data_IF_871235311489
#
_entry.id   IF_871235311489
#
_cell.length_a   1.000
_cell.length_b   1.000
_cell.length_c   1.000
_cell.angle_alpha   90.00
_cell.angle_beta   90.00
_cell.angle_gamma   90.00
#
_symmetry.space_group_name_H-M   'P 1'
#
loop_
_entity.id
_entity.type
_entity.pdbx_description
1 polymer ?
#
# COMPACT_ATOMS: atom_id res chain seq x y z
N UNK A 1 7.72 22.38 4.49
CA UNK A 1 6.34 21.54 4.27
C UNK A 1 6.00 21.26 5.96
N UNK A 2 4.34 21.92 5.92
CA UNK A 2 3.24 21.33 7.06
C UNK A 2 2.64 20.22 6.31
N UNK A 3 1.72 19.96 7.12
CA UNK A 3 0.82 18.56 7.14
C UNK A 3 -0.18 19.12 7.90
N UNK A 4 -1.34 18.78 7.30
CA UNK A 4 -2.74 19.16 8.10
C UNK A 4 -3.20 18.18 7.74
N UNK A 5 -4.64 17.91 9.15
CA UNK A 5 -5.70 16.91 9.42
C UNK A 5 -6.67 16.84 8.01
N UNK A 6 -7.08 15.88 7.55
CA UNK A 6 -8.38 16.09 6.43
C UNK A 6 -9.65 16.47 7.40
N UNK A 7 -9.46 16.36 8.79
CA UNK A 7 -10.59 16.83 9.55
C UNK A 7 -10.69 18.13 10.03
N UNK A 8 -9.29 18.65 9.99
CA UNK A 8 -8.80 20.13 10.32
C UNK A 8 -9.52 20.61 11.28
N UNK A 9 -9.07 19.85 12.77
CA UNK A 9 -9.35 20.09 13.99
C UNK A 9 -7.91 20.16 14.62
N UNK A 10 -6.82 19.74 14.25
CA UNK A 10 -5.63 19.06 14.26
C UNK A 10 -4.28 20.14 14.67
N UNK A 11 -3.53 20.38 14.88
CA UNK A 11 -1.98 21.45 14.24
C UNK A 11 -1.65 20.84 13.33
N UNK A 12 -1.02 21.94 12.99
CA UNK A 12 -0.25 20.97 11.76
C UNK A 12 0.96 20.81 12.25
N UNK A 13 1.63 19.66 11.09
CA UNK A 13 3.27 18.85 11.67
C UNK A 13 4.14 18.88 10.69
N UNK A 14 5.26 18.82 11.50
CA UNK A 14 6.51 18.15 10.26
C UNK A 14 5.99 16.57 9.69
N UNK A 15 6.95 16.78 8.36
CA UNK A 15 6.82 15.09 8.31
C UNK A 15 7.52 13.91 9.28
N UNK A 16 8.78 14.47 10.17
CA UNK A 16 9.24 13.57 11.10
C UNK A 16 8.33 13.60 11.87
N UNK A 17 7.32 14.53 12.74
CA UNK A 17 6.40 14.26 13.87
C UNK A 17 5.28 13.89 13.09
N UNK A 18 4.38 13.08 11.93
CA UNK A 18 3.77 12.62 11.27
C UNK A 18 4.37 11.46 11.26
N UNK A 19 5.49 10.61 10.77
CA UNK A 19 5.97 9.57 10.67
C UNK A 19 5.48 8.70 11.76
N UNK A 20 5.91 8.45 12.56
CA UNK A 20 5.75 7.61 13.93
C UNK A 20 4.00 7.94 14.63
N UNK A 21 3.40 9.15 14.35
CA UNK A 21 2.19 9.09 14.70
C UNK A 21 1.07 8.52 14.10
N UNK A 22 1.10 8.48 12.72
CA UNK A 22 -0.14 7.62 11.78
C UNK A 22 -1.27 8.89 11.92
N UNK A 23 -2.43 8.42 12.92
CA UNK A 23 -3.79 9.22 12.51
C UNK A 23 -3.22 10.34 13.52
N UNK A 24 -4.08 11.68 13.22
CA UNK A 24 -3.80 12.51 13.49
C UNK A 24 -5.16 12.64 14.88
N UNK A 25 -4.84 13.71 15.96
CA UNK A 25 -5.44 13.44 17.22
C UNK A 25 -7.00 13.79 17.16
N UNK A 26 -7.52 14.90 15.73
CA UNK A 26 -9.03 14.43 15.64
C UNK A 26 -9.26 13.50 14.55
N UNK A 27 -8.77 12.26 14.75
CA UNK A 27 -9.20 11.26 13.73
C UNK A 27 -8.99 11.02 12.18
N UNK A 28 -8.54 12.29 11.79
CA UNK A 28 -8.19 12.40 10.61
C UNK A 28 -6.85 12.13 10.10
N UNK A 29 -6.58 12.10 8.91
CA UNK A 29 -4.82 11.57 7.68
C UNK A 29 -4.31 13.00 7.60
N UNK A 30 -3.34 12.64 7.48
CA UNK A 30 -2.58 13.40 7.33
C UNK A 30 -2.24 13.41 5.67
N UNK A 31 -2.05 14.99 5.16
CA UNK A 31 -1.62 15.53 4.01
C UNK A 31 -0.70 17.06 4.11
N UNK A 32 0.08 16.75 3.04
CA UNK A 32 0.93 18.20 3.16
C UNK A 32 -0.29 19.72 2.50
N UNK A 33 0.29 20.77 3.36
CA UNK A 33 -0.53 21.92 3.49
C UNK A 33 -0.91 21.86 1.49
N UNK A 34 -0.07 21.75 0.87
CA UNK A 34 0.05 21.85 -0.71
C UNK A 34 0.83 20.63 -1.35
N UNK A 35 0.77 20.22 -2.66
CA UNK A 35 1.37 20.08 -3.27
C UNK A 35 2.21 19.90 -3.62
N UNK A 36 3.48 19.75 -3.30
CA UNK A 36 4.82 20.09 -4.39
C UNK A 36 4.18 20.29 -5.94
N UNK A 37 4.49 21.00 -6.45
CA UNK A 37 4.69 21.26 -7.74
C UNK A 37 5.62 20.50 -8.96
N UNK A 38 6.10 20.04 -9.52
CA UNK A 38 6.76 19.28 -10.54
C UNK A 38 7.13 19.96 -11.94
N UNK A 39 7.89 20.76 -12.26
CA UNK A 39 8.05 21.82 -13.34
C UNK A 39 8.67 20.92 -14.74
N UNK A 40 8.16 21.60 -15.70
CA UNK A 40 8.69 20.90 -16.70
C UNK A 40 9.89 20.67 -16.95
N UNK A 41 10.99 21.36 -16.62
CA UNK A 41 12.21 21.25 -16.63
C UNK A 41 12.82 20.05 -15.32
N UNK A 42 12.35 20.07 -14.65
CA UNK A 42 12.26 19.55 -13.81
C UNK A 42 11.77 17.70 -14.14
N UNK A 43 10.61 17.50 -14.79
CA UNK A 43 10.31 16.36 -15.59
C UNK A 43 11.59 16.00 -16.66
N UNK A 44 11.62 16.82 -17.08
CA UNK A 44 12.59 16.40 -18.10
C UNK A 44 14.16 15.68 -17.51
N UNK A 45 14.77 16.68 -16.62
CA UNK A 45 15.98 16.12 -15.95
C UNK A 45 15.67 14.60 -14.99
N UNK A 46 14.30 14.29 -14.43
CA UNK A 46 14.27 13.51 -13.48
C UNK A 46 13.91 12.32 -14.54
N UNK A 47 13.42 11.93 -15.91
CA UNK A 47 13.64 11.54 -16.82
C UNK A 47 14.81 9.96 -16.94
N UNK A 48 16.01 11.20 -16.66
CA UNK A 48 17.02 10.08 -16.68
C UNK A 48 17.89 9.43 -15.76
N UNK A 49 17.03 9.60 -14.08
CA UNK A 49 17.46 9.61 -12.58
C UNK A 49 17.19 7.71 -12.62
N UNK A 50 18.15 7.28 -11.72
CA UNK A 50 18.05 5.72 -11.61
C UNK A 50 16.82 6.04 -10.25
N UNK A 51 16.45 4.86 -9.99
CA UNK A 51 15.06 4.65 -9.14
C UNK A 51 15.56 5.91 -7.60
N UNK A 52 16.68 5.46 -6.99
CA UNK A 52 17.24 5.86 -6.06
C UNK A 52 17.52 7.71 -6.31
N UNK A 53 17.78 8.40 -7.17
CA UNK A 53 18.09 9.49 -7.45
C UNK A 53 16.19 10.21 -7.67
N UNK A 54 15.50 9.54 -8.27
CA UNK A 54 14.48 9.91 -8.37
C UNK A 54 13.49 10.08 -7.05
N UNK A 55 13.51 8.70 -6.08
CA UNK A 55 13.32 8.76 -4.83
C UNK A 55 13.42 10.32 -4.08
N UNK A 56 14.66 10.93 -4.25
CA UNK A 56 15.14 11.58 -3.83
C UNK A 56 14.80 12.82 -4.15
N UNK A 57 14.91 12.88 -5.33
CA UNK A 57 13.91 14.34 -5.80
C UNK A 57 12.57 14.40 -5.30
N UNK A 58 11.79 13.02 -5.48
CA UNK A 58 10.22 13.47 -5.16
C UNK A 58 10.50 13.44 -3.68
N UNK A 59 10.90 12.62 -3.29
CA UNK A 59 10.95 12.54 -1.31
C UNK A 59 11.20 14.06 -0.90
N UNK A 60 12.47 14.59 -1.12
CA UNK A 60 12.96 15.53 -0.57
C UNK A 60 11.96 16.72 -0.90
N UNK A 61 11.31 16.97 -1.80
CA UNK A 61 9.89 17.91 -1.92
C UNK A 61 8.99 17.91 -0.76
N UNK A 62 8.74 16.64 -0.25
CA UNK A 62 8.11 15.94 1.21
C UNK A 62 8.50 15.94 2.34
N UNK A 63 9.70 15.44 2.58
CA UNK A 63 10.21 15.70 4.19
C UNK A 63 11.59 16.65 4.08
N UNK A 64 11.04 17.88 4.13
CA UNK A 64 11.69 19.31 3.95
C UNK A 64 12.85 19.58 5.25
N UNK A 65 12.18 18.72 6.41
CA UNK A 65 12.70 18.68 8.10
C UNK A 65 13.79 17.40 8.26
N UNK A 66 14.06 16.74 7.10
CA UNK A 66 15.25 15.77 7.52
C UNK A 66 16.37 16.55 6.80
N UNK A 67 16.98 16.76 6.77
CA UNK A 67 18.55 17.37 5.96
C UNK A 67 18.80 16.33 4.78
N UNK A 68 19.36 17.10 3.45
CA UNK A 68 19.33 16.38 2.68
C UNK A 68 20.43 15.23 2.16
N UNK A 69 21.32 15.28 3.02
CA UNK A 69 22.68 14.48 3.05
C UNK A 69 21.97 12.97 3.84
N UNK A 70 21.09 13.12 4.93
CA UNK A 70 20.87 12.30 5.70
C UNK A 70 19.35 11.41 4.55
N UNK A 71 18.69 12.39 4.69
CA UNK A 71 17.56 11.68 3.05
C UNK A 71 18.32 11.33 1.99
N UNK A 72 19.20 11.91 1.89
CA UNK A 72 19.75 10.67 0.30
C UNK A 72 20.10 9.85 0.85
N UNK A 73 21.41 9.49 2.25
CA UNK A 73 21.45 8.45 2.36
C UNK A 73 20.92 6.91 2.86
N UNK A 74 19.42 7.47 3.31
CA UNK A 74 18.47 7.00 3.63
C UNK A 74 17.82 5.65 2.27
N UNK A 75 17.86 6.58 1.38
CA UNK A 75 17.09 6.47 0.07
C UNK A 75 18.22 5.70 -0.32
N UNK A 76 19.55 5.75 -0.89
CA UNK A 76 20.41 4.93 -1.33
C UNK A 76 20.42 3.54 -0.94
N UNK A 77 20.57 3.89 0.51
CA UNK A 77 20.14 2.36 1.23
C UNK A 77 19.39 1.37 0.82
N UNK A 78 17.74 2.00 1.12
CA UNK A 78 16.45 1.56 0.75
C UNK A 78 16.54 1.06 -0.62
N UNK A 79 17.17 1.65 -1.78
CA UNK A 79 16.45 0.94 -3.54
C UNK A 79 17.74 0.80 -3.51
N UNK A 80 18.40 -0.39 -4.29
CA UNK A 80 19.23 -0.70 -4.39
C UNK A 80 19.05 -2.29 -5.14
N UNK A 81 19.59 -2.44 -6.19
CA UNK A 81 19.20 -3.85 -6.50
C UNK A 81 19.83 -5.09 -6.33
N UNK A 82 20.42 -4.65 -4.62
CA UNK A 82 20.65 -6.09 -3.87
C UNK A 82 18.98 -6.43 -3.06
N UNK A 83 18.44 -5.54 -2.42
CA UNK A 83 16.86 -5.50 -2.13
C UNK A 83 15.79 -5.54 -2.88
N UNK A 84 15.93 -5.06 -4.40
CA UNK A 84 15.08 -5.45 -5.16
C UNK A 84 15.05 -6.67 -6.31
N UNK A 85 16.24 -7.17 -6.15
CA UNK A 85 16.42 -8.50 -7.52
C UNK A 85 16.07 -9.54 -6.60
N UNK A 86 14.68 -9.74 -5.53
CA UNK A 86 14.05 -11.06 -5.60
C UNK A 86 12.76 -11.62 -6.53
N UNK A 87 12.74 -10.79 -7.18
CA UNK A 87 11.82 -11.08 -8.38
C UNK A 87 11.79 -12.50 -9.22
N UNK A 88 12.23 -11.87 -10.77
CA UNK A 88 12.55 -12.79 -11.68
C UNK A 88 13.39 -12.55 -12.06
N UNK A 89 14.19 -13.49 -12.26
CA UNK A 89 15.52 -13.71 -13.06
C UNK A 89 15.27 -13.07 -14.62
N UNK A 90 14.25 -12.82 -15.33
CA UNK A 90 14.80 -12.31 -16.60
C UNK A 90 14.58 -10.65 -16.11
N UNK A 91 13.88 -9.95 -14.75
CA UNK A 91 13.69 -9.00 -14.86
C UNK A 91 15.40 -7.99 -14.24
N UNK A 92 15.98 -6.69 -14.92
CA UNK A 92 16.64 -5.97 -14.81
C UNK A 92 16.71 -5.20 -13.22
N UNK A 93 16.93 -5.65 -12.42
CA UNK A 93 17.06 -5.70 -10.93
C UNK A 93 17.61 -4.13 -10.88
N UNK A 94 18.13 -3.42 -11.78
CA UNK A 94 19.05 -2.46 -11.91
C UNK A 94 17.77 -1.16 -11.55
N UNK A 95 16.98 -1.87 -12.45
CA UNK A 95 15.52 -0.81 -12.58
C UNK A 95 14.50 -0.39 -11.42
N UNK A 96 14.58 -1.37 -10.65
CA UNK A 96 14.30 -1.18 -9.17
C UNK A 96 12.12 -1.57 -9.66
N UNK A 97 11.87 -0.96 -10.28
CA UNK A 97 10.68 -1.30 -10.63
C UNK A 97 10.81 -1.47 -12.47
N UNK A 98 11.03 -2.20 -13.42
CA UNK A 98 10.66 -2.21 -14.54
C UNK A 98 9.56 -2.01 -15.39
N UNK A 99 9.24 -1.92 -16.43
CA UNK A 99 8.45 -1.79 -16.90
C UNK A 99 8.26 -3.05 -17.87
N UNK A 100 7.62 -4.44 -18.19
CA UNK A 100 6.66 -5.06 -19.07
C UNK A 100 5.86 -5.04 -19.65
N UNK A 101 6.46 -4.89 -21.17
CA UNK A 101 5.18 -4.42 -22.32
C UNK A 101 4.63 -5.72 -22.07
N UNK A 102 3.40 -5.98 -22.55
CA UNK A 102 2.28 -7.16 -23.03
C UNK A 102 2.06 -6.91 -24.55
N UNK A 103 1.58 -5.54 -24.41
CA UNK A 103 1.11 -5.11 -26.26
C UNK A 103 1.29 -3.77 -26.41
N UNK A 104 1.66 -3.57 -27.61
CA UNK A 104 1.64 -2.01 -27.92
C UNK A 104 0.81 -1.02 -26.95
N UNK A 105 1.34 -0.66 -25.93
CA UNK A 105 0.34 0.46 -25.49
C UNK A 105 0.01 0.21 -23.72
N UNK A 106 -0.10 -1.17 -23.99
CA UNK A 106 -0.17 -1.95 -22.38
C UNK A 106 0.85 -2.34 -22.00
N UNK A 107 1.16 -2.24 -20.56
CA UNK A 107 2.31 -2.72 -19.77
C UNK A 107 1.54 -2.86 -18.12
N UNK A 108 2.86 -3.63 -17.89
CA UNK A 108 2.71 -3.81 -16.40
C UNK A 108 4.05 -3.14 -15.66
N UNK A 109 3.72 -2.36 -14.64
CA UNK A 109 5.02 -1.54 -13.76
C UNK A 109 5.76 -2.97 -12.71
N UNK A 110 6.42 -3.44 -13.29
CA UNK A 110 6.82 -4.45 -11.94
C UNK A 110 7.04 -3.97 -10.63
N UNK A 111 6.25 -3.69 -9.41
CA UNK A 111 6.96 -3.36 -8.07
C UNK A 111 7.16 -4.51 -7.18
N UNK A 112 6.85 -5.85 -7.13
CA UNK A 112 6.82 -6.97 -6.75
C UNK A 112 8.69 -7.88 -6.80
N UNK A 113 9.35 -7.11 -6.58
CA UNK A 113 10.77 -7.97 -6.87
C UNK A 113 11.60 -7.59 -5.51
N UNK A 114 10.95 -6.92 -4.71
CA UNK A 114 11.54 -6.93 -3.27
C UNK A 114 11.43 -8.09 -2.17
N UNK A 115 11.72 -7.72 -1.18
CA UNK A 115 12.21 -9.17 -0.34
C UNK A 115 10.82 -10.45 0.21
N UNK A 116 9.80 -9.50 0.19
CA UNK A 116 8.43 -10.34 0.32
C UNK A 116 7.48 -10.46 -0.76
N UNK A 117 8.11 -10.18 -1.80
CA UNK A 117 7.40 -10.44 -3.49
C UNK A 117 6.22 -9.69 -3.40
N UNK A 118 5.93 -8.32 -3.02
CA UNK A 118 4.41 -7.37 -3.00
C UNK A 118 4.85 -5.99 -3.14
N UNK A 119 4.26 -5.17 -3.87
CA UNK A 119 4.30 -3.37 -4.07
C UNK A 119 4.27 -3.21 -2.56
N UNK A 120 4.21 -3.25 -1.22
CA UNK A 120 4.42 -3.18 -0.32
C UNK A 120 5.48 -3.01 0.20
N UNK A 121 6.93 -4.15 -0.02
CA UNK A 121 8.06 -3.82 -0.09
C UNK A 121 8.32 -2.26 -0.38
N UNK A 122 7.96 -1.95 -1.57
CA UNK A 122 8.26 -0.33 -2.06
C UNK A 122 8.22 0.76 -1.03
N UNK A 123 7.14 0.70 -0.12
CA UNK A 123 7.44 1.99 0.77
C UNK A 123 7.87 0.88 2.60
N UNK A 124 7.70 0.16 2.13
CA UNK A 124 8.02 -0.74 3.82
C UNK A 124 9.37 -0.40 3.83
N UNK A 125 9.96 -0.92 3.06
CA UNK A 125 11.61 -0.63 3.24
C UNK A 125 12.22 0.77 3.32
N UNK A 126 11.79 1.59 2.83
CA UNK A 126 12.12 3.03 3.19
C UNK A 126 11.73 3.73 4.53
N UNK A 127 10.16 2.97 5.11
CA UNK A 127 9.56 3.53 5.87
C UNK A 127 10.35 2.93 7.26
N UNK A 128 10.98 1.53 7.54
CA UNK A 128 11.83 1.59 8.28
C UNK A 128 12.69 1.43 8.55
N UNK A 129 13.89 2.41 7.59
CA UNK A 129 15.29 2.93 7.32
C UNK A 129 14.71 4.52 7.77
N UNK A 130 13.41 5.33 7.28
CA UNK A 130 12.76 6.13 8.42
C UNK A 130 12.72 6.65 9.44
N UNK A 131 11.98 5.55 10.06
CA UNK A 131 11.65 5.03 11.52
C UNK A 131 12.90 4.76 12.43
N UNK A 132 14.00 4.04 11.94
CA UNK A 132 15.18 3.96 12.68
C UNK A 132 15.96 5.13 13.08
N UNK A 133 16.23 6.23 11.41
CA UNK A 133 16.31 7.12 11.95
C UNK A 133 15.41 8.48 12.74
N UNK A 134 14.30 8.16 12.47
CA UNK A 134 13.43 9.45 13.46
C UNK A 134 13.91 8.83 14.95
N UNK A 135 13.48 7.76 15.03
CA UNK A 135 13.63 6.75 16.41
C UNK A 135 15.41 7.26 17.38
N UNK A 136 16.71 7.01 16.08
CA UNK A 136 17.33 7.10 16.92
C UNK A 136 18.50 8.54 17.32
N UNK A 137 17.32 9.85 16.22
CA UNK A 137 17.37 11.09 16.75
C UNK A 137 16.95 11.93 17.93
N UNK A 138 15.68 11.00 18.02
CA UNK A 138 15.12 11.26 19.02
C UNK A 138 15.64 10.59 20.48
N UNK A 139 16.22 9.85 20.50
CA UNK A 139 16.76 8.97 21.55
C UNK A 139 15.46 7.59 22.27
N UNK A 140 14.50 7.41 21.05
CA UNK A 140 13.69 6.76 21.48
C UNK A 140 13.10 5.03 20.62
N UNK A 141 12.25 4.75 20.88
CA UNK A 141 11.81 3.46 20.73
C UNK A 141 10.23 3.15 20.40
N UNK A 142 9.83 1.98 19.56
CA UNK A 142 9.15 2.02 18.61
C UNK A 142 8.13 0.71 18.81
N UNK A 143 7.30 0.23 19.59
CA UNK A 143 7.02 -1.25 19.45
C UNK A 143 5.51 -1.26 18.50
N UNK A 144 6.03 -1.58 17.44
CA UNK A 144 4.69 -1.78 16.50
C UNK A 144 3.58 -2.92 16.55
N UNK A 145 2.49 -2.91 17.01
CA UNK A 145 1.18 -3.87 16.89
C UNK A 145 0.59 -3.54 15.66
N UNK A 146 0.11 -4.67 14.96
CA UNK A 146 -0.38 -4.92 14.12
C UNK A 146 -1.04 -6.21 13.77
N UNK A 147 -1.69 -6.22 12.89
CA UNK A 147 -3.02 -7.57 12.52
C UNK A 147 -2.78 -7.82 10.79
N UNK A 148 -2.90 -8.83 10.54
CA UNK A 148 -2.13 -9.14 9.03
C UNK A 148 -3.22 -10.06 8.50
N UNK A 149 -3.60 -10.18 7.38
CA UNK A 149 -3.90 -11.55 6.36
C UNK A 149 -2.47 -12.26 5.85
N UNK A 150 -1.75 -11.70 5.84
CA UNK A 150 -0.51 -11.92 5.22
C UNK A 150 0.94 -11.13 4.24
N UNK A 151 0.00 -10.68 2.90
CA UNK A 151 1.25 -9.48 2.89
C UNK A 151 1.43 -8.23 3.73
N UNK A 152 0.74 -7.45 4.60
CA UNK A 152 1.27 -6.20 5.09
C UNK A 152 2.15 -6.74 6.16
N UNK A 153 2.11 -7.68 6.99
CA UNK A 153 2.56 -8.45 7.77
C UNK A 153 4.28 -8.66 7.70
N UNK A 154 4.55 -9.32 6.79
CA UNK A 154 5.60 -10.15 5.76
C UNK A 154 6.22 -8.79 5.73
N UNK A 155 5.70 -7.73 4.65
CA UNK A 155 6.85 -6.78 4.59
C UNK A 155 6.69 -5.51 5.31
N UNK A 156 6.23 -5.79 6.58
CA UNK A 156 6.45 -4.64 7.62
C UNK A 156 7.78 -5.49 8.78
N UNK A 157 7.95 -6.65 8.82
CA UNK A 157 8.68 -7.55 9.18
C UNK A 157 9.43 -7.18 8.60
N UNK A 158 10.41 -7.76 7.49
CA UNK A 158 11.01 -8.16 6.42
C UNK A 158 11.75 -6.42 6.39
N UNK A 159 11.15 -5.19 6.62
CA UNK A 159 11.34 -3.77 6.49
C UNK A 159 12.14 -3.88 7.54
N UNK A 160 11.19 -4.27 9.31
CA UNK A 160 11.66 -3.79 10.31
C UNK A 160 12.46 -4.93 11.58
N UNK A 161 13.06 -5.86 10.64
CA UNK A 161 13.99 -7.22 11.21
C UNK A 161 15.24 -6.20 11.32
N UNK A 162 15.95 -6.56 12.84
CA UNK A 162 17.33 -5.85 12.97
C UNK A 162 16.98 -4.58 12.99
N UNK A 163 16.08 -3.95 12.94
CA UNK A 163 16.46 -2.09 12.92
C UNK A 163 16.49 -1.77 14.79
N UNK A 164 17.03 -0.94 15.02
CA UNK A 164 17.56 -0.26 16.49
C UNK A 164 16.21 0.21 16.83
N UNK A 165 15.75 -0.14 17.90
CA UNK A 165 14.85 0.94 18.68
C UNK A 165 12.92 0.61 18.15
N UNK A 166 13.01 -0.35 17.05
CA UNK A 166 11.92 -1.58 16.64
C UNK A 166 11.76 -2.41 17.08
N UNK A 167 10.61 -2.82 17.52
CA UNK A 167 10.19 -4.16 17.79
C UNK A 167 8.87 -4.24 16.93
N UNK A 168 8.09 -5.54 16.50
CA UNK A 168 7.02 -6.10 15.57
C UNK A 168 6.30 -6.66 16.56
N UNK A 169 5.64 -6.86 16.96
CA UNK A 169 4.35 -7.61 16.85
C UNK A 169 3.17 -8.00 16.41
N UNK A 170 3.16 -8.74 15.33
CA UNK A 170 2.44 -9.24 14.19
C UNK A 170 1.53 -10.63 14.49
N UNK A 171 -0.28 -9.85 14.27
CA UNK A 171 -1.20 -10.43 14.84
C UNK A 171 -1.48 -11.46 13.77
N UNK A 172 -1.67 -12.78 13.40
CA UNK A 172 -2.09 -13.30 12.20
C UNK A 172 -3.28 -14.25 12.40
N UNK A 173 -4.51 -14.48 11.76
CA UNK A 173 -4.97 -15.50 12.05
C UNK A 173 -4.50 -17.17 11.71
N UNK A 174 -4.99 -18.35 13.33
CA UNK A 174 -4.30 -19.31 13.38
C UNK A 174 -4.80 -20.00 11.94
N UNK A 175 -3.96 -20.64 11.48
CA UNK A 175 -3.77 -21.38 9.95
C UNK A 175 -4.98 -20.81 8.92
N UNK A 176 -4.99 -19.84 8.89
CA UNK A 176 -5.82 -19.44 7.38
C UNK A 176 -4.84 -18.37 7.01
N UNK A 177 -3.69 -18.04 7.06
CA UNK A 177 -2.82 -17.56 5.73
C UNK A 177 -2.66 -18.77 5.20
N UNK A 178 -2.07 -18.14 3.51
CA UNK A 178 -1.63 -19.16 2.86
C UNK A 178 0.29 -20.01 3.55
N UNK A 179 0.11 -21.28 3.23
CA UNK A 179 1.79 -21.99 3.41
C UNK A 179 2.51 -21.10 3.37
N UNK A 180 3.12 -20.59 2.26
CA UNK A 180 4.42 -19.39 1.52
C UNK A 180 4.19 -18.15 2.55
N UNK A 181 3.14 -17.37 2.39
CA UNK A 181 3.20 -16.23 3.58
C UNK A 181 3.38 -16.71 4.71
N UNK A 182 2.54 -17.65 5.82
CA UNK A 182 3.30 -18.13 6.48
C UNK A 182 4.60 -18.43 7.31
N UNK A 183 4.70 -18.74 6.11
CA UNK A 183 6.66 -19.36 6.42
C UNK A 183 7.12 -18.24 6.27
N UNK A 184 7.25 -17.28 5.18
CA UNK A 184 7.91 -16.03 5.16
C UNK A 184 7.90 -15.29 6.34
N UNK A 185 6.53 -14.86 7.22
CA UNK A 185 6.98 -14.52 8.73
C UNK A 185 7.07 -15.30 9.84
N UNK A 186 6.74 -16.69 9.50
CA UNK A 186 7.16 -17.46 10.96
C UNK A 186 8.98 -18.04 10.92
N UNK A 187 9.36 -17.99 9.76
CA UNK A 187 10.48 -18.16 9.92
C UNK A 187 11.68 -17.36 9.96
N UNK A 188 11.51 -16.30 10.34
CA UNK A 188 12.39 -14.40 10.50
C UNK A 188 12.81 -15.63 12.31
N UNK A 189 13.85 -15.28 13.06
CA UNK A 189 14.22 -15.43 13.99
C UNK A 189 14.78 -14.33 14.43
N UNK A 190 15.26 -13.54 14.02
CA UNK A 190 15.20 -12.17 14.57
C UNK A 190 14.83 -11.57 16.05
N UNK A 191 15.18 -11.55 16.85
CA UNK A 191 15.04 -11.23 18.21
C UNK A 191 13.91 -9.97 18.30
N UNK A 192 13.61 -8.90 17.63
CA UNK A 192 13.02 -7.88 17.89
C UNK A 192 11.20 -8.62 16.69
N UNK A 193 11.68 -9.54 16.36
CA UNK A 193 9.98 -10.04 15.45
C UNK A 193 9.65 -10.76 16.08
N UNK A 194 8.27 -10.12 16.49
CA UNK A 194 7.34 -11.66 17.44
C UNK A 194 6.08 -11.98 16.18
N UNK A 195 6.13 -12.96 16.08
CA UNK A 195 4.83 -13.72 15.69
C UNK A 195 3.64 -14.16 16.38
N UNK A 196 2.26 -13.96 16.60
CA UNK A 196 1.12 -13.93 17.16
C UNK A 196 -0.21 -14.43 16.40
N UNK A 197 0.22 -16.03 15.90
CA UNK A 197 -1.24 -16.78 15.81
C UNK A 197 -2.68 -16.78 16.51
N UNK A 198 -3.33 -15.84 16.14
CA UNK A 198 -4.66 -16.00 17.05
C UNK A 198 -5.60 -16.75 17.28
N UNK A 199 -6.26 -17.39 17.50
CA UNK A 199 -6.90 -18.61 17.97
C UNK A 199 -8.49 -17.79 17.31
N UNK A 200 -8.70 -17.43 16.16
CA UNK A 200 -10.07 -16.76 15.76
C UNK A 200 -9.97 -16.29 14.10
N UNK A 201 -10.44 -15.24 13.79
CA UNK A 201 -10.71 -15.06 12.13
C UNK A 201 -9.67 -13.55 12.47
N UNK A 202 -9.41 -13.28 11.23
CA UNK A 202 -8.48 -11.84 11.31
C UNK A 202 -9.06 -10.83 11.77
N UNK A 203 -10.28 -10.14 11.89
CA UNK A 203 -11.22 -9.62 12.26
C UNK A 203 -10.98 -9.47 13.60
N UNK A 204 -11.04 -10.67 14.65
CA UNK A 204 -10.26 -10.87 15.84
C UNK A 204 -9.32 -10.07 16.31
N UNK A 205 -8.39 -10.74 15.41
CA UNK A 205 -6.78 -9.95 15.19
C UNK A 205 -6.90 -8.57 15.90
N UNK A 206 -7.80 -7.64 14.68
CA UNK A 206 -7.90 -6.35 14.14
C UNK A 206 -7.99 -5.69 15.16
N UNK A 207 -9.84 -6.67 15.78
CA UNK A 207 -10.13 -5.97 17.30
C UNK A 207 -9.43 -5.88 18.07
N UNK A 208 -8.30 -6.45 18.79
CA UNK A 208 -7.17 -7.02 19.37
C UNK A 208 -6.76 -5.37 19.92
N UNK A 209 -6.05 -5.46 18.29
CA UNK A 209 -4.84 -4.24 18.03
C UNK A 209 -6.02 -2.91 17.95
N UNK A 210 -7.20 -2.62 17.91
CA UNK A 210 -7.86 -1.76 17.96
C UNK A 210 -8.12 -1.21 19.77
N UNK A 211 -8.47 -2.46 20.58
CA UNK A 211 -8.68 -2.50 21.91
C UNK A 211 -7.09 -2.09 22.95
N UNK A 212 -6.03 -2.21 22.04
CA UNK A 212 -4.88 -2.15 22.77
C UNK A 212 -4.16 -0.54 22.18
N UNK A 213 -4.58 0.27 21.14
CA UNK A 213 -4.51 1.20 19.75
C UNK A 213 -5.41 1.76 21.13
N UNK A 214 -6.74 1.77 21.75
CA UNK A 214 -7.71 2.98 22.65
C UNK A 214 -7.70 2.86 23.81
N UNK A 215 -6.59 1.69 24.47
CA UNK A 215 -5.79 2.09 25.98
C UNK A 215 -4.96 2.80 25.95
N UNK A 216 -5.03 4.47 25.36
CA UNK A 216 -4.48 5.34 25.65
C UNK A 216 -3.14 5.07 26.74
N UNK A 217 -3.41 4.93 28.07
CA UNK A 217 -2.69 4.89 28.85
C UNK A 217 -1.65 3.96 28.62
N UNK A 218 -1.55 2.62 28.05
CA UNK A 218 -1.08 1.83 27.91
C UNK A 218 0.16 1.79 26.64
N UNK A 219 -0.64 2.39 25.66
CA UNK A 219 -0.07 3.04 24.13
C UNK A 219 0.94 3.86 24.72
N UNK A 220 0.41 4.91 25.28
CA UNK A 220 2.04 5.67 25.35
C UNK A 220 3.06 4.92 26.94
N UNK A 221 2.52 4.28 27.59
CA UNK A 221 3.04 3.90 28.71
C UNK A 221 4.60 2.81 27.79
N UNK A 222 3.87 2.08 27.01
CA UNK A 222 4.39 0.72 25.45
C UNK A 222 4.85 1.63 24.79
N UNK A 223 5.10 2.88 24.21
CA UNK A 223 5.49 3.32 22.91
C UNK A 223 4.61 2.55 21.65
N UNK A 224 3.45 2.44 22.05
CA UNK A 224 2.60 1.49 20.71
C UNK A 224 2.59 1.66 19.66
N UNK A 225 3.03 1.99 18.03
CA UNK A 225 2.85 2.34 16.96
C UNK A 225 2.43 1.45 16.37
N UNK A 226 2.43 1.95 15.02
CA UNK A 226 1.70 0.83 13.74
C UNK A 226 2.38 1.26 12.55
N UNK A 227 2.52 0.59 11.64
CA UNK A 227 2.55 0.57 10.15
C UNK A 227 1.57 0.48 9.01
N UNK A 228 0.00 0.71 9.52
CA UNK A 228 -1.12 1.09 8.37
C UNK A 228 -0.82 1.81 7.68
N UNK A 229 -1.27 0.88 6.02
CA UNK A 229 -1.77 1.81 5.29
C UNK A 229 -1.74 3.80 5.04
N UNK A 230 -2.59 4.13 6.30
CA UNK A 230 -2.84 5.26 6.55
C UNK A 230 -1.61 6.18 6.53
N UNK A 231 0.15 5.52 6.87
CA UNK A 231 1.08 6.35 7.20
C UNK A 231 1.26 7.41 5.78
N UNK A 232 1.31 8.54 6.43
CA UNK A 232 2.16 9.33 5.41
C UNK A 232 3.15 9.16 4.41
N UNK A 233 4.58 8.11 5.08
CA UNK A 233 5.77 7.88 4.74
C UNK A 233 5.32 6.60 3.87
N UNK A 234 4.80 5.99 4.02
CA UNK A 234 4.17 4.73 3.18
C UNK A 234 3.36 5.47 1.73
N UNK A 235 2.27 6.29 1.66
CA UNK A 235 1.64 7.10 0.55
C UNK A 235 2.90 7.69 -0.03
N UNK A 236 3.56 8.31 0.50
CA UNK A 236 4.88 9.31 -0.29
C UNK A 236 5.78 8.49 -0.82
N UNK A 237 6.03 7.33 -0.16
CA UNK A 237 6.97 6.35 -1.05
C UNK A 237 6.74 5.61 -2.69
N UNK A 238 5.28 5.83 -2.45
CA UNK A 238 4.30 4.93 -3.61
C UNK A 238 4.46 6.07 -4.89
N UNK A 239 4.21 7.71 -4.37
CA UNK A 239 4.11 8.61 -5.54
C UNK A 239 5.38 8.56 -6.55
N UNK A 240 6.93 7.83 -6.04
CA UNK A 240 7.94 7.75 -7.19
C UNK A 240 7.44 6.63 -7.87
N UNK A 241 7.18 5.71 -7.63
CA UNK A 241 6.71 4.80 -9.10
C UNK A 241 5.76 4.95 -10.32
N UNK A 242 5.49 6.09 -9.78
CA UNK A 242 4.35 6.60 -10.71
C UNK A 242 4.73 7.71 -11.68
N UNK A 243 5.76 7.96 -10.81
CA UNK A 243 7.06 9.20 -12.27
C UNK A 243 8.10 7.83 -12.89
N UNK A 244 8.39 7.01 -11.97
CA UNK A 244 9.20 6.11 -12.99
C UNK A 244 8.20 5.32 -13.93
N UNK A 245 7.15 5.11 -13.05
CA UNK A 245 6.32 3.90 -14.86
C UNK A 245 6.07 5.38 -15.90
N UNK A 246 5.36 6.38 -15.79
CA UNK A 246 5.01 6.99 -16.82
C UNK A 246 6.79 7.48 -17.56
N UNK A 247 7.91 7.60 -17.03
CA UNK A 247 9.07 8.28 -17.50
C UNK A 247 9.51 6.71 -18.61
N UNK A 248 9.13 5.47 -17.82
CA UNK A 248 9.37 4.20 -19.04
C UNK A 248 8.54 3.77 -19.64
N UNK A 249 6.89 4.55 -19.84
CA UNK A 249 5.85 4.47 -20.90
C UNK A 249 5.89 5.04 -21.78
N UNK A 250 6.97 6.37 -21.66
CA UNK A 250 6.47 7.40 -22.32
C UNK A 250 7.89 8.04 -23.10
N UNK A 251 7.95 8.60 -24.48
CA UNK A 251 9.52 9.30 -25.08
C UNK A 251 9.35 10.89 -24.07
N UNK A 252 7.96 11.42 -24.53
CA UNK A 252 8.39 13.10 -23.82
C UNK A 252 7.39 13.16 -22.27
N UNK A 253 7.38 14.52 -22.29
CA UNK A 253 6.67 15.00 -21.08
C UNK A 253 5.06 15.51 -21.67
N UNK A 254 5.11 15.50 -23.29
CA UNK A 254 4.15 15.78 -23.91
C UNK A 254 2.73 14.79 -23.85
N UNK A 255 3.04 13.30 -23.53
CA UNK A 255 1.82 12.33 -23.58
C UNK A 255 2.10 12.40 -22.16
N UNK A 256 0.71 11.94 -22.77
CA UNK A 256 -0.33 11.27 -21.15
C UNK A 256 -0.66 9.96 -20.78
N UNK A 257 -0.63 9.48 -19.72
CA UNK A 257 -0.74 7.79 -19.67
C UNK A 257 -2.21 7.40 -18.73
N UNK A 258 -2.44 6.02 -18.71
CA UNK A 258 -3.71 5.99 -18.09
C UNK A 258 -2.96 4.87 -16.89
N UNK A 259 -3.17 5.17 -15.77
CA UNK A 259 -2.84 3.89 -14.75
C UNK A 259 -3.97 3.13 -14.06
N UNK A 260 -3.73 1.84 -14.40
CA UNK A 260 -4.93 0.66 -13.49
C UNK A 260 -4.24 0.21 -12.22
N UNK A 261 -5.20 0.08 -11.32
CA UNK A 261 -4.60 0.08 -10.15
C UNK A 261 -5.55 -0.66 -9.04
N UNK A 262 -5.03 -2.19 -9.05
CA UNK A 262 -5.47 -2.92 -8.19
C UNK A 262 -5.93 -1.74 -6.49
N UNK A 263 -7.28 -1.87 -5.98
CA UNK A 263 -7.34 -0.92 -4.74
C UNK A 263 -8.37 -1.40 -3.71
N UNK A 264 -7.54 -1.72 -2.71
CA UNK A 264 -8.47 -1.92 -1.35
C UNK A 264 -8.68 -0.67 -0.82
N UNK A 265 -7.99 -0.59 0.06
CA UNK A 265 -7.11 0.86 0.97
C UNK A 265 -7.17 2.11 0.49
N UNK A 266 -7.32 1.85 -1.11
CA UNK A 266 -7.44 3.45 -1.78
C UNK A 266 -5.59 4.18 -1.43
N UNK A 267 -4.98 3.10 -1.35
CA UNK A 267 -3.16 3.93 -0.53
C UNK A 267 -2.63 4.20 -1.86
N UNK A 268 -2.29 2.96 -2.83
CA UNK A 268 -1.49 3.03 -3.63
C UNK A 268 -2.24 4.46 -5.33
N UNK A 269 -3.53 3.91 -5.31
CA UNK A 269 -4.32 4.74 -6.22
C UNK A 269 -3.94 6.30 -5.74
N UNK A 270 -4.43 6.30 -4.36
CA UNK A 270 -3.76 7.75 -3.71
C UNK A 270 -2.76 8.34 -4.18
N UNK A 271 -1.55 7.58 -4.31
CA UNK A 271 -0.29 8.44 -4.35
C UNK A 271 0.03 8.47 -6.23
N UNK A 272 -0.79 7.80 -6.68
CA UNK A 272 -1.20 8.03 -8.33
C UNK A 272 -2.20 9.86 -8.54
N UNK A 273 -3.07 9.95 -7.89
CA UNK A 273 -3.49 10.98 -7.62
C UNK A 273 -2.72 11.95 -7.43
N UNK A 274 -2.15 11.98 -6.08
CA UNK A 274 -0.96 12.62 -5.61
C UNK A 274 0.21 13.23 -6.46
N UNK A 275 0.99 12.46 -7.02
CA UNK A 275 1.22 12.61 -8.23
C UNK A 275 0.85 13.10 -9.84
N UNK A 276 -0.26 12.94 -9.84
CA UNK A 276 -1.20 14.08 -11.12
C UNK A 276 -1.10 15.51 -10.46
N UNK A 277 -1.44 15.37 -9.53
CA UNK A 277 -1.66 16.41 -8.58
C UNK A 277 -0.56 17.63 -8.37
N UNK A 278 0.77 17.22 -8.65
CA UNK A 278 1.98 17.56 -8.66
C UNK A 278 2.81 18.11 -10.13
N UNK A 279 1.69 17.57 -10.83
CA UNK A 279 1.84 17.84 -12.15
C UNK A 279 2.34 16.60 -13.44
N UNK A 280 2.77 15.43 -12.63
CA UNK A 280 3.03 14.39 -13.83
C UNK A 280 1.51 14.04 -14.65
N UNK A 281 1.64 14.21 -16.10
CA UNK A 281 0.98 13.87 -17.41
C UNK A 281 0.04 12.39 -16.82
N UNK A 282 -0.70 12.38 -15.99
CA UNK A 282 -1.79 10.83 -15.65
C UNK A 282 -3.05 11.78 -16.25
N UNK A 283 -3.39 10.93 -17.25
CA UNK A 283 -4.59 11.20 -18.00
C UNK A 283 -5.92 10.87 -17.46
N UNK A 284 -5.51 9.33 -17.04
CA UNK A 284 -7.14 8.85 -16.48
C UNK A 284 -5.80 7.74 -14.92
N UNK A 285 -6.57 7.84 -13.91
CA UNK A 285 -6.47 6.89 -13.12
C UNK A 285 -7.83 6.08 -13.10
N UNK A 286 -7.38 4.39 -13.66
CA UNK A 286 -8.60 3.47 -13.52
C UNK A 286 -8.50 2.42 -11.63
N UNK A 287 -9.32 2.60 -11.00
CA UNK A 287 -9.48 2.25 -10.00
C UNK A 287 -10.06 0.70 -10.19
N UNK A 288 -9.05 -0.49 -9.78
CA UNK A 288 -9.90 -1.92 -9.78
C UNK A 288 -10.31 -2.48 -8.26
N UNK A 289 -11.50 -2.80 -7.99
CA UNK A 289 -12.16 -3.99 -7.14
C UNK A 289 -12.08 -4.86 -7.64
N UNK A 290 -11.67 -5.86 -6.43
CA UNK A 290 -12.55 -7.21 -6.33
C UNK A 290 -14.40 -7.30 -5.82
N UNK A 291 -14.63 -8.28 -5.48
CA UNK A 291 -16.33 -8.16 -5.43
C UNK A 291 -16.56 -7.53 -4.13
N UNK A 292 -15.58 -7.18 -3.51
CA UNK A 292 -15.70 -5.90 -2.20
C UNK A 292 -15.24 -4.37 -3.02
N UNK A 293 -17.03 -3.98 -3.55
CA UNK A 293 -17.07 -3.52 -4.62
C UNK A 293 -17.28 -1.76 -3.95
N UNK A 294 -16.94 -1.24 -2.90
CA UNK A 294 -17.07 -0.06 -2.28
C UNK A 294 -16.86 1.13 -2.97
N UNK A 295 -15.79 0.69 -3.26
CA UNK A 295 -14.87 2.42 -4.03
C UNK A 295 -15.55 2.26 -5.63
N UNK A 296 -15.70 1.47 -6.52
CA UNK A 296 -16.47 1.43 -7.61
C UNK A 296 -17.41 1.60 -7.69
N UNK A 297 -18.81 1.43 -6.27
CA UNK A 297 -19.63 2.08 -6.51
C UNK A 297 -19.72 3.55 -5.75
N UNK A 298 -18.53 4.06 -5.46
CA UNK A 298 -18.42 5.49 -5.07
C UNK A 298 -17.97 6.02 -6.37
N UNK A 299 -17.02 5.39 -7.50
CA UNK A 299 -16.89 6.45 -8.22
C UNK A 299 -18.37 6.68 -9.53
N UNK A 300 -18.83 5.06 -9.63
CA UNK A 300 -19.93 4.92 -10.18
C UNK A 300 -21.05 5.82 -9.96
N UNK A 301 -21.34 6.11 -8.57
CA UNK A 301 -22.61 6.43 -8.32
C UNK A 301 -22.78 7.67 -7.31
N UNK A 302 -21.88 7.92 -6.33
CA UNK A 302 -21.65 9.27 -5.95
C UNK A 302 -21.71 9.01 -4.74
N UNK A 303 -22.08 7.38 -4.25
CA UNK A 303 -22.92 6.94 -2.73
C UNK A 303 -21.39 5.82 -2.41
N UNK A 304 -20.97 6.80 -1.39
CA UNK A 304 -19.88 5.78 -0.74
C UNK A 304 -20.34 5.20 0.65
N UNK A 305 -20.70 3.75 0.58
CA UNK A 305 -21.18 2.94 1.72
C UNK A 305 -20.62 1.92 2.30
N UNK A 306 -20.06 2.16 3.01
CA UNK A 306 -18.81 0.93 3.70
C UNK A 306 -19.73 -0.32 4.10
N UNK A 307 -19.79 -1.49 4.20
CA UNK A 307 -20.11 -2.37 4.26
C UNK A 307 -19.44 -3.14 5.76
N UNK A 308 -20.28 -3.87 6.85
CA UNK A 308 -19.87 -4.34 7.91
C UNK A 308 -18.69 -5.48 7.52
N UNK A 309 -18.25 -6.06 8.38
CA UNK A 309 -17.30 -7.51 8.38
C UNK A 309 -17.91 -8.56 7.99
N UNK A 310 -19.35 -8.99 8.43
CA UNK A 310 -19.88 -9.76 8.12
C UNK A 310 -20.29 -9.87 6.71
N UNK A 311 -20.31 -8.24 5.89
CA UNK A 311 -20.82 -8.36 4.18
C UNK A 311 -19.55 -8.37 3.55
N UNK A 312 -18.28 -7.90 4.14
CA UNK A 312 -17.45 -8.23 3.23
C UNK A 312 -16.56 -9.56 2.69
N UNK A 313 -16.30 -9.94 1.79
CA UNK A 313 -16.65 -11.14 0.71
C UNK A 313 -14.73 -11.39 0.67
N UNK A 314 -14.28 -12.44 1.19
CA UNK A 314 -12.79 -13.57 1.17
C UNK A 314 -12.86 -13.79 -0.13
N UNK A 315 -12.42 -13.43 -0.73
CA UNK A 315 -11.88 -13.46 -2.03
C UNK A 315 -10.44 -14.17 -2.42
N UNK A 316 -9.93 -14.52 -3.68
CA UNK A 316 -9.29 -15.06 -3.91
C UNK A 316 -8.24 -13.86 -4.56
N UNK A 317 -8.34 -12.17 -4.28
CA UNK A 317 -7.28 -10.83 -4.20
C UNK A 317 -7.55 -10.99 -2.84
N UNK A 318 -6.99 -11.23 -2.03
CA UNK A 318 -7.44 -11.03 -0.30
C UNK A 318 -7.24 -9.55 -0.10
N UNK A 319 -5.72 -9.23 -0.23
CA UNK A 319 -5.34 -7.90 -0.11
C UNK A 319 -6.55 -6.52 -0.39
N UNK A 320 -7.43 -7.06 -1.14
CA UNK A 320 -8.40 -6.04 -1.68
C UNK A 320 -9.14 -6.04 -1.30
N UNK A 321 -9.49 -7.27 -0.04
CA UNK A 321 -10.68 -7.64 0.79
C UNK A 321 -11.20 -6.58 1.64
N UNK A 322 -11.68 -4.95 1.28
CA UNK A 322 -11.62 -4.14 2.25
C UNK A 322 -13.27 -3.32 1.98
N UNK A 323 -13.83 -3.23 3.14
CA UNK A 323 -15.46 -2.78 2.96
C UNK A 323 -15.57 -1.17 3.15
N UNK A 324 -14.51 -0.74 4.27
CA UNK A 324 -13.83 0.78 4.52
C UNK A 324 -12.28 1.00 3.83
N UNK A 325 -12.52 1.65 3.06
CA UNK A 325 -11.61 2.07 2.55
C UNK A 325 -10.56 3.38 3.28
N UNK A 326 -9.57 2.61 4.16
CA UNK A 326 -9.04 4.21 4.95
C UNK A 326 -8.63 5.36 4.38
N UNK A 327 -7.47 5.27 2.99
CA UNK A 327 -6.87 6.66 2.23
C UNK A 327 -7.85 7.01 1.68
N UNK A 328 -8.97 6.49 1.52
CA UNK A 328 -9.67 7.65 1.03
C UNK A 328 -10.50 8.99 1.34
N UNK A 329 -10.70 8.65 2.45
CA UNK A 329 -10.64 10.14 2.99
C UNK A 329 -9.69 11.50 2.39
N UNK A 330 -8.44 10.94 2.38
CA UNK A 330 -8.01 11.71 1.48
C UNK A 330 -8.25 12.27 0.35
N UNK A 331 -8.67 11.66 -0.57
CA UNK A 331 -9.23 12.13 -2.23
C UNK A 331 -10.39 12.94 -1.56
N UNK A 332 -11.61 12.69 -0.69
CA UNK A 332 -12.27 13.15 -0.36
C UNK A 332 -12.13 14.56 -0.03
N UNK A 333 -11.34 14.77 0.77
CA UNK A 333 -10.32 16.03 1.51
C UNK A 333 -10.59 17.22 0.19
N UNK A 334 -9.36 16.44 -0.96
CA UNK A 334 -9.02 17.32 -2.06
C UNK A 334 -10.75 17.56 -2.67
N UNK A 335 -11.50 16.73 -2.58
CA UNK A 335 -13.02 16.89 -4.00
C UNK A 335 -13.56 18.05 -2.85
N UNK A 336 -13.86 17.79 -1.75
CA UNK A 336 -14.38 19.07 -1.14
C UNK A 336 -13.61 20.52 -0.99
N UNK A 337 -12.63 20.59 -1.81
CA UNK A 337 -11.68 21.79 -1.79
C UNK A 337 -11.05 21.90 -0.75
N UNK A 338 -10.46 21.27 0.21
CA UNK A 338 -9.85 20.94 1.73
C UNK A 338 -10.43 21.30 2.51
N UNK A 339 -11.91 21.27 2.03
CA UNK A 339 -12.89 21.62 3.66
C UNK A 339 -12.94 20.75 4.54
N UNK A 340 -12.05 20.76 5.54
CA UNK A 340 -12.12 19.84 7.04
C UNK A 340 -13.51 19.37 7.80
N UNK A 341 -14.63 20.47 7.73
CA UNK A 341 -15.49 20.49 8.04
C UNK A 341 -16.11 19.36 7.34
N UNK A 342 -16.31 19.96 5.92
CA UNK A 342 -16.72 18.89 5.35
C UNK A 342 -17.12 17.22 5.44
N UNK A 343 -15.30 16.86 5.34
CA UNK A 343 -14.98 15.99 5.60
C UNK A 343 -15.52 15.27 6.74
N UNK A 344 -15.36 15.76 8.01
CA UNK A 344 -15.92 15.41 9.17
C UNK A 344 -17.22 15.29 9.38
N UNK A 345 -18.03 15.98 8.95
CA UNK A 345 -19.79 15.79 8.25
C UNK A 345 -19.86 14.46 7.31
N UNK A 346 -19.14 14.15 6.85
CA UNK A 346 -18.81 12.69 5.92
C UNK A 346 -18.59 11.37 6.70
N UNK A 347 -17.89 11.57 6.96
CA UNK A 347 -16.54 10.86 8.50
C UNK A 347 -17.43 10.36 9.56
N UNK A 348 -18.11 11.43 10.05
CA UNK A 348 -19.28 10.75 11.17
C UNK A 348 -20.33 10.31 10.86
N UNK A 349 -20.47 10.30 9.78
CA UNK A 349 -22.06 9.52 9.33
C UNK A 349 -21.31 7.98 9.16
N UNK A 350 -19.89 8.10 8.44
CA UNK A 350 -19.62 6.29 8.07
C UNK A 350 -18.69 6.04 9.74
N UNK A 351 -18.36 7.08 10.28
CA UNK A 351 -17.31 6.50 11.19
C UNK A 351 -19.01 5.66 12.77
N UNK A 352 -20.20 6.60 12.47
CA UNK A 352 -21.38 6.06 13.11
C UNK A 352 -21.93 4.56 12.15
N UNK A 353 -21.41 3.95 11.15
CA UNK A 353 -22.00 2.98 10.59
C UNK A 353 -22.96 3.35 9.31
N UNK A 354 -22.55 4.55 9.13
CA UNK A 354 -23.62 5.21 8.18
C UNK A 354 -23.13 4.67 6.63
N UNK A 355 -23.53 6.36 6.14
CA UNK A 355 -22.95 6.11 4.56
C UNK A 355 -23.40 7.72 4.21
N UNK A 356 -22.70 8.09 3.09
CA UNK A 356 -23.22 9.48 2.12
C UNK A 356 -22.71 9.59 1.09
N UNK A 357 -23.54 10.47 0.21
CA UNK A 357 -23.94 10.75 -0.93
C UNK A 357 -23.74 11.71 -1.69
N UNK A 358 -22.68 12.29 -2.68
CA UNK A 358 -22.48 13.19 -3.52
C UNK A 358 -23.32 13.92 -4.61
N UNK A 359 -24.16 12.96 -4.76
CA UNK A 359 -24.75 12.99 -6.85
C UNK A 359 -25.49 14.14 -6.56
N UNK A 360 -25.85 14.65 -5.66
CA UNK A 360 -26.93 15.97 -5.41
C UNK A 360 -26.29 17.15 -4.93
N UNK A 361 -24.60 17.24 -5.03
CA UNK A 361 -24.12 18.19 -4.44
C UNK A 361 -22.89 18.52 -5.79
N UNK A 362 -22.48 19.75 -5.21
CA UNK A 362 -21.48 20.36 -6.70
C UNK A 362 -20.11 19.46 -6.55
N UNK A 363 -20.13 18.38 -5.85
CA UNK A 363 -18.95 17.66 -5.71
C UNK A 363 -18.91 16.48 -6.63
N UNK A 364 -20.21 15.91 -6.90
CA UNK A 364 -20.74 15.07 -8.35
C UNK A 364 -19.75 15.66 -9.49
N UNK A 365 -20.07 17.14 -9.95
CA UNK A 365 -19.83 17.54 -10.66
C UNK A 365 -17.86 17.90 -11.02
N UNK A 366 -17.47 17.91 -9.83
CA UNK A 366 -15.97 18.33 -9.32
C UNK A 366 -15.10 16.50 -9.75
N UNK A 367 -16.18 15.46 -8.80
CA UNK A 367 -15.31 14.46 -9.19
C UNK A 367 -14.99 14.02 -10.74
N UNK A 368 -15.70 14.57 -11.45
CA UNK A 368 -15.80 14.34 -12.96
C UNK A 368 -14.22 14.88 -13.57
N UNK A 369 -13.89 16.09 -13.23
CA UNK A 369 -12.48 16.69 -13.50
C UNK A 369 -11.32 16.13 -12.96
N UNK A 370 -11.48 14.69 -11.99
CA UNK A 370 -10.02 13.90 -11.29
C UNK A 370 -10.00 13.17 -12.50
N UNK A 371 -10.63 12.52 -13.61
CA UNK A 371 -10.47 11.70 -14.45
C UNK A 371 -10.33 10.11 -13.70
N UNK A 372 -11.77 10.04 -13.05
CA UNK A 372 -11.06 8.22 -12.42
C UNK A 372 -11.75 7.71 -13.21
N UNK A 373 -11.76 6.31 -13.42
CA UNK A 373 -12.52 5.46 -13.97
C UNK A 373 -12.87 4.02 -12.91
N UNK A 374 -13.58 3.40 -13.23
CA UNK A 374 -13.79 2.36 -11.88
C UNK A 374 -14.19 1.58 -12.75
N UNK A 375 -14.15 -0.16 -12.09
CA UNK A 375 -14.71 -1.35 -12.71
C UNK A 375 -14.18 -2.30 -11.47
N UNK A 376 -15.31 -3.23 -11.60
CA UNK A 376 -15.10 -4.69 -10.70
C UNK A 376 -14.60 -5.83 -10.78
N UNK A 377 -13.99 -6.90 -10.41
CA UNK A 377 -13.29 -7.89 -11.34
C UNK A 377 -14.00 -9.07 -10.09
N UNK A 378 -14.60 -10.22 -11.06
CA UNK A 378 -15.04 -11.50 -10.20
C UNK A 378 -13.80 -12.53 -9.84
N UNK A 379 -14.05 -13.55 -9.04
CA UNK A 379 -13.33 -14.62 -9.08
C UNK A 379 -12.95 -15.19 -10.64
N UNK A 380 -14.13 -15.07 -11.48
CA UNK A 380 -14.13 -16.20 -12.81
C UNK A 380 -13.69 -14.90 -13.43
N UNK A 381 -13.41 -14.00 -13.55
CA UNK A 381 -12.60 -12.13 -13.98
C UNK A 381 -11.38 -12.64 -13.88
N UNK A 382 -10.92 -13.14 -12.71
CA UNK A 382 -9.38 -12.83 -12.61
C UNK A 382 -8.47 -14.36 -13.01
N UNK A 383 -9.78 -15.26 -12.54
CA UNK A 383 -9.35 -16.73 -13.74
C UNK A 383 -9.01 -16.31 -14.79
N UNK A 384 -9.47 -16.28 -15.65
CA UNK A 384 -10.16 -15.87 -17.34
C UNK A 384 -8.77 -14.98 -17.41
N UNK A 385 -8.59 -13.62 -16.73
CA UNK A 385 -7.27 -12.91 -17.24
C UNK A 385 -5.87 -13.39 -16.90
N UNK A 386 -5.72 -13.97 -15.13
CA UNK A 386 -4.43 -14.95 -15.40
C UNK A 386 -4.61 -15.82 -16.58
N UNK A 387 -4.97 -16.76 -16.74
CA UNK A 387 -5.28 -17.35 -18.48
C UNK A 387 -4.61 -16.53 -19.79
N UNK A 388 -5.57 -15.80 -19.91
CA UNK A 388 -5.25 -14.91 -20.75
C UNK A 388 -4.16 -14.54 -21.34
N UNK A 389 -3.87 -13.73 -19.88
CA UNK A 389 -2.39 -13.22 -20.07
C UNK A 389 -0.96 -14.04 -20.24
N UNK A 390 -0.91 -15.31 -19.35
CA UNK A 390 -0.29 -16.32 -19.71
C UNK A 390 -0.53 -16.87 -21.02
N UNK A 391 -1.29 -16.99 -21.63
CA UNK A 391 -1.31 -17.71 -23.13
C UNK A 391 -0.95 -17.31 -24.10
N UNK A 392 -1.42 -15.60 -24.06
CA UNK A 392 -1.16 -14.86 -25.25
C UNK A 392 0.07 -13.85 -25.31
N UNK A 393 0.59 -13.83 -23.61
CA UNK A 393 1.66 -12.98 -23.38
C UNK A 393 3.17 -13.85 -23.21
N UNK A 394 3.17 -15.13 -22.66
CA UNK A 394 3.58 -16.17 -21.24
C UNK A 394 4.05 -15.66 -20.17
N UNK A 395 3.22 -14.69 -19.43
CA UNK A 395 3.30 -13.78 -18.66
C UNK A 395 2.34 -14.45 -17.53
N UNK A 396 2.97 -14.72 -16.49
CA UNK A 396 2.25 -15.31 -15.05
C UNK A 396 2.02 -13.88 -14.19
N UNK A 397 0.42 -13.81 -13.62
CA UNK A 397 0.09 -12.78 -12.86
C UNK A 397 -0.51 -13.26 -11.81
N UNK A 398 -0.50 -12.25 -11.29
CA UNK A 398 -1.20 -12.49 -9.21
C UNK A 398 -2.96 -12.42 -9.45
N UNK A 399 -3.72 -12.62 -8.49
CA UNK A 399 -5.09 -12.31 -8.91
C UNK A 399 -5.22 -10.95 -8.65
N UNK A 400 -4.94 -10.21 -8.01
CA UNK A 400 -4.86 -8.91 -7.66
C UNK A 400 -4.12 -7.80 -9.07
N UNK A 401 -2.97 -8.27 -9.37
CA UNK A 401 -3.00 -7.63 -10.81
C UNK A 401 -3.66 -8.02 -12.21
N UNK A 402 -4.39 -9.08 -11.91
CA UNK A 402 -5.43 -10.06 -12.87
C UNK A 402 -6.64 -8.90 -12.84
N UNK A 403 -6.97 -8.47 -11.58
CA UNK A 403 -7.88 -7.53 -11.32
C UNK A 403 -7.65 -6.19 -11.93
N UNK A 404 -6.33 -5.91 -11.84
CA UNK A 404 -5.66 -4.17 -12.36
C UNK A 404 -5.92 -4.49 -13.77
N UNK A 405 -5.55 -5.51 -14.48
CA UNK A 405 -5.07 -5.98 -15.93
C UNK A 405 -6.95 -5.63 -16.44
N UNK A 406 -7.77 -6.55 -16.32
CA UNK A 406 -9.44 -6.66 -16.60
C UNK A 406 -9.83 -5.37 -16.46
N UNK A 407 -10.12 -4.84 -15.39
CA UNK A 407 -10.64 -3.56 -15.41
C UNK A 407 -9.71 -2.23 -16.16
N UNK A 408 -8.65 -2.07 -16.11
CA UNK A 408 -7.65 -1.39 -17.03
C UNK A 408 -8.32 -1.43 -18.12
N UNK A 409 -8.29 -2.81 -18.56
CA UNK A 409 -8.96 -3.19 -20.05
C UNK A 409 -10.40 -3.02 -21.04
N UNK A 410 -10.90 -2.86 -19.77
CA UNK A 410 -12.44 -2.36 -20.27
C UNK A 410 -12.24 -0.85 -20.37
N UNK A 411 -11.75 -0.19 -19.22
CA UNK A 411 -11.97 1.20 -18.96
C UNK A 411 -10.73 2.45 -19.67
N UNK A 412 -9.56 1.88 -20.46
CA UNK A 412 -8.87 2.23 -20.64
C UNK A 412 -9.42 3.24 -22.17
N UNK A 413 -8.90 4.46 -22.13
CA UNK A 413 -8.88 5.19 -23.19
C UNK A 413 -7.93 4.77 -24.12
N UNK A 414 -8.57 4.76 -25.82
CA UNK A 414 -7.64 3.95 -26.49
C UNK A 414 -6.07 5.01 -27.18
N UNK A 415 -6.40 6.12 -26.79
CA UNK A 415 -5.12 6.57 -27.09
C UNK A 415 -3.99 7.51 -25.93
N UNK A 416 -4.50 6.31 -24.81
CA UNK A 416 -3.21 6.49 -23.86
C UNK A 416 -2.86 5.31 -23.52
N UNK A 417 -1.49 5.02 -22.97
CA UNK A 417 -0.58 3.74 -23.06
C UNK A 417 -0.96 3.65 -21.25
N UNK A 418 -2.02 2.24 -20.99
CA UNK A 418 -2.60 1.83 -20.00
C UNK A 418 -0.79 1.14 -19.27
N UNK A 419 -0.83 1.61 -18.09
CA UNK A 419 0.37 0.83 -16.69
C UNK A 419 -0.32 0.44 -16.54
N UNK A 420 -0.38 -1.20 -16.03
CA UNK A 420 -1.16 -1.77 -14.97
C UNK A 420 -0.24 -1.71 -13.89
N UNK A 421 -0.29 -1.46 -12.50
CA UNK A 421 0.34 -1.47 -11.26
C UNK A 421 0.31 -3.36 -10.88
N UNK A 422 1.98 -3.97 -10.55
CA UNK A 422 1.22 -5.11 -10.15
C UNK A 422 1.88 -5.33 -8.84
N UNK A 423 0.93 -6.08 -8.00
CA UNK A 423 0.59 -6.33 -6.58
C UNK A 423 1.78 -6.93 -6.00
N UNK A 424 1.51 -8.27 -6.71
CA UNK A 424 2.59 -9.35 -5.98
C UNK A 424 3.01 -10.28 -6.92
N UNK A 425 3.90 -11.69 -6.42
CA UNK A 425 4.36 -12.30 -7.39
C UNK A 425 3.42 -13.29 -7.01
N UNK A 426 2.82 -14.03 -8.18
CA UNK A 426 2.28 -15.31 -8.49
C UNK A 426 2.52 -16.43 -7.01
N UNK A 427 3.75 -16.82 -6.89
CA UNK A 427 3.83 -17.44 -5.88
C UNK A 427 3.87 -17.77 -4.42
N UNK A 428 2.88 -16.55 -4.07
CA UNK A 428 1.58 -16.37 -3.00
C UNK A 428 1.11 -16.36 -2.85
N UNK A 429 0.51 -16.62 -4.37
CA UNK A 429 -1.38 -17.48 -3.94
C UNK A 429 -1.16 -18.41 -5.37
N UNK A 430 -0.73 -19.51 -5.14
CA UNK A 430 -0.54 -20.60 -5.46
C UNK A 430 -1.39 -21.36 -6.28
N UNK A 431 -2.46 -21.55 -4.67
CA UNK A 431 -3.81 -22.04 -5.41
C UNK A 431 -4.32 -21.65 -6.88
N UNK A 432 -4.94 -20.17 -6.40
CA UNK A 432 -5.53 -19.56 -7.79
C UNK A 432 -4.63 -19.82 -8.81
N UNK A 433 -3.40 -19.83 -8.81
CA UNK A 433 -2.79 -19.75 -10.21
C UNK A 433 -2.59 -21.20 -10.64
N UNK A 434 -2.38 -22.45 -9.34
CA UNK A 434 -2.88 -23.76 -9.83
C UNK A 434 -4.65 -23.97 -10.97
N UNK A 435 -5.54 -23.36 -10.06
CA UNK A 435 -7.31 -23.05 -10.80
C UNK A 435 -6.88 -22.96 -11.74
N UNK A 436 -6.54 -21.64 -12.10
CA UNK A 436 -6.36 -21.11 -13.36
C UNK A 436 -5.45 -21.77 -14.52
N UNK A 437 -4.61 -22.11 -14.02
CA UNK A 437 -3.53 -22.60 -15.14
C UNK A 437 -2.82 -23.80 -15.11
N UNK A 438 -3.71 -25.06 -14.26
CA UNK A 438 -3.18 -26.34 -14.16
C UNK A 438 -1.52 -26.53 -13.67
N UNK A 439 -0.72 -25.55 -13.22
CA UNK A 439 0.50 -25.56 -13.17
C UNK A 439 0.78 -24.65 -11.44
N UNK A 440 1.79 -24.60 -11.07
CA UNK A 440 1.91 -24.17 -10.09
C UNK A 440 3.22 -23.19 -10.68
N UNK A 441 3.14 -21.76 -10.00
CA UNK A 441 3.81 -20.69 -10.33
C UNK A 441 5.44 -20.98 -10.13
N UNK A 442 6.82 -20.59 -10.81
CA UNK A 442 7.70 -20.42 -10.81
C UNK A 442 7.74 -18.96 -9.02
N UNK A 443 8.81 -20.22 -8.44
CA UNK A 443 9.49 -19.31 -7.08
C UNK A 443 10.41 -18.42 -7.47
N UNK A 444 11.31 -17.34 -6.69
CA UNK A 444 12.38 -17.10 -6.51
C UNK A 444 13.50 -18.17 -6.21
N UNK A 445 15.02 -18.63 -6.53
CA UNK A 445 15.05 -20.11 -5.91
C UNK A 445 15.86 -19.46 -4.67
N UNK A 446 16.05 -18.88 -3.85
CA UNK A 446 16.13 -18.10 -2.43
C UNK A 446 14.88 -18.38 -1.57
N UNK A 447 13.67 -19.17 -2.09
CA UNK A 447 12.89 -18.72 -1.20
C UNK A 447 12.17 -20.65 -1.48
N UNK A 448 12.89 -21.20 -2.29
CA UNK A 448 12.57 -22.72 -2.53
C UNK A 448 12.91 -23.10 -0.84
N UNK A 449 11.68 -24.22 -0.52
CA UNK A 449 11.97 -24.57 0.76
C UNK A 449 11.72 -23.88 2.35
N UNK A 450 11.18 -22.86 2.12
CA UNK A 450 11.13 -21.35 3.29
C UNK A 450 9.96 -21.97 4.64
N UNK A 451 9.20 -23.46 3.49
CA UNK A 451 8.11 -23.96 4.28
C UNK A 451 8.63 -24.83 5.46
N UNK A 452 9.96 -25.06 5.12
CA UNK A 452 10.96 -26.32 5.82
C UNK A 452 11.96 -25.84 6.78
N UNK A 453 12.13 -24.22 6.65
CA UNK A 453 12.32 -23.41 7.89
C UNK A 453 11.94 -23.87 9.36
N UNK A 454 13.01 -23.43 10.26
CA UNK A 454 12.04 -23.42 11.68
C UNK A 454 11.23 -21.91 11.46
N UNK A 455 9.91 -22.38 12.09
CA UNK A 455 9.11 -21.55 12.62
C UNK A 455 8.76 -21.20 13.92
N UNK A 456 9.10 -19.99 14.17
CA UNK A 456 8.21 -19.43 15.78
C UNK A 456 7.45 -18.44 15.44
N UNK A 457 6.62 -18.99 16.56
CA UNK A 457 5.06 -18.36 16.49
C UNK A 457 4.39 -18.85 17.93
N UNK A 458 4.15 -17.68 18.70
CA UNK A 458 3.20 -17.73 19.32
C UNK A 458 2.26 -18.03 19.07
N UNK A 459 0.88 -18.82 19.48
CA UNK A 459 -0.40 -19.19 19.43
C UNK A 459 -1.19 -18.42 20.72
N UNK A 460 -1.62 -17.84 20.93
CA UNK A 460 -3.15 -17.61 21.84
C UNK A 460 -4.20 -17.25 21.37
N UNK A 461 -5.47 -17.25 22.31
CA UNK A 461 -6.62 -17.28 22.04
C UNK A 461 -7.15 -15.22 21.67
N UNK A 462 -8.12 -14.90 20.96
CA UNK A 462 -8.48 -13.80 21.40
C UNK A 462 -8.83 -13.09 22.11
N UNK A 463 -7.64 -12.53 23.11
CA UNK A 463 -7.52 -11.94 24.54
C UNK A 463 -6.65 -11.06 24.98
N UNK A 464 -7.54 -10.00 24.74
CA UNK A 464 -6.48 -8.37 24.77
C UNK A 464 -5.23 -8.57 26.18
N UNK A 465 -5.70 -9.44 27.42
CA UNK A 465 -4.94 -9.07 28.53
C UNK A 465 -3.93 -9.94 28.36
N UNK A 466 -3.98 -11.50 27.63
CA UNK A 466 -3.07 -11.74 27.36
C UNK A 466 -1.78 -11.53 26.06
N UNK A 467 -2.34 -11.27 24.92
CA UNK A 467 -1.76 -10.28 24.41
C UNK A 467 -0.83 -8.67 24.86
N UNK A 468 -1.67 -7.90 25.88
CA UNK A 468 -0.64 -7.10 26.84
C UNK A 468 0.83 -7.61 27.80
N UNK A 469 0.15 -8.75 28.38
CA UNK A 469 1.12 -9.66 28.97
C UNK A 469 2.33 -9.74 28.23
N UNK A 470 2.09 -10.45 27.09
CA UNK A 470 2.95 -10.55 25.86
C UNK A 470 4.21 -10.02 25.37
N UNK A 471 3.37 -8.50 25.21
CA UNK A 471 3.99 -7.20 24.58
C UNK A 471 5.01 -6.86 25.61
N UNK A 472 4.49 -6.49 26.87
CA UNK A 472 4.90 -6.17 27.69
C UNK A 472 6.74 -6.91 28.64
N UNK A 473 6.20 -8.43 28.17
CA UNK A 473 7.38 -9.30 28.90
C UNK A 473 8.74 -9.30 27.59
N UNK A 474 8.11 -8.64 26.31
CA UNK A 474 9.12 -8.57 25.08
C UNK A 474 9.56 -7.14 24.69
N UNK A 475 9.07 -6.06 25.52
CA UNK A 475 9.70 -5.01 25.24
C UNK A 475 10.60 -4.39 26.06
#
# INVERSE_FOLDING_TARGET
MKYLSTRGNAPAKTFTEILLGGLAPDGGLYLPEQYPQVTRPELDAWRKLSYADLAFAVLSKFATDIPAADLKAIISKTYTAEVYNKGRADSDAEQITPLRTLEPGVHILELSNGPTLAFKDMAMQLLGNLFEYALSKQHDELNILGATSGDTGSAAEYAMRGKRGIRVFMLSPNGKMSVFQRAQMYSLQDPNIHNIAINGMFDDAQDMVKAVSNDHAYKAAHKIGTVNSINWGRVSAQIVYYFKGYFAATKSNDEQVAFSVPSGNFGNICAGHIARMMGLPIGQLILATNENDVLDEFFSTGAYRPRGTDHTYATSSPSMDISKASNFERFVFDLVGRDGTKVREFWGKVDAGGSFDIRHTPYWDALQKFHFASGKSSHYDRLKTIRGVYEEYGVMVDPHTADGIKVGMEQRRPNLPLICLETALPAKFEETIVEALGRKPERPAELDGIEDLPQRCEVMDADVVQLKAFVRAHI
#
